data_IF_156175824554
#
_entry.id   IF_156175824554
#
_cell.length_a   1.000
_cell.length_b   1.000
_cell.length_c   1.000
_cell.angle_alpha   90.00
_cell.angle_beta   90.00
_cell.angle_gamma   90.00
#
_symmetry.space_group_name_H-M   'P 1'
#
loop_
_entity.id
_entity.type
_entity.pdbx_description
1 polymer ?
#
# COMPACT_ATOMS: atom_id res chain seq x y z
N UNK A 1 1.70 -7.06 15.39
CA UNK A 1 2.06 -6.14 14.23
C UNK A 1 3.69 -5.13 14.89
N UNK A 2 5.13 -5.54 14.58
CA UNK A 2 6.43 -5.00 14.53
C UNK A 2 5.84 -3.53 14.13
N UNK A 3 6.29 -2.52 14.95
CA UNK A 3 6.09 -0.75 14.36
C UNK A 3 7.17 -1.11 13.20
N UNK A 4 7.01 0.41 12.11
CA UNK A 4 7.91 0.43 11.21
C UNK A 4 8.14 2.05 11.05
N UNK A 5 9.46 2.36 11.35
CA UNK A 5 10.00 3.70 11.52
C UNK A 5 9.61 4.44 9.68
N UNK A 6 8.02 5.11 9.39
CA UNK A 6 8.31 5.17 8.18
C UNK A 6 8.54 6.64 7.96
N UNK A 7 9.20 7.80 9.13
CA UNK A 7 9.91 8.57 8.90
C UNK A 7 10.99 9.10 8.42
N UNK A 8 11.70 7.69 8.24
CA UNK A 8 12.78 7.89 6.97
C UNK A 8 12.56 8.01 5.86
N UNK A 9 11.25 8.05 5.08
CA UNK A 9 10.84 8.48 3.91
C UNK A 9 10.83 9.70 3.76
N UNK A 10 10.61 10.38 4.91
CA UNK A 10 10.24 11.57 4.57
C UNK A 10 11.37 12.55 3.88
N UNK A 11 12.49 11.58 4.01
CA UNK A 11 13.76 12.25 3.72
C UNK A 11 14.11 12.34 2.11
N UNK A 12 13.35 11.85 1.37
CA UNK A 12 12.93 11.89 0.11
C UNK A 12 11.72 12.34 -0.07
N UNK A 13 11.00 12.90 0.60
CA UNK A 13 9.94 13.20 0.33
C UNK A 13 10.21 14.95 -0.45
N UNK A 14 9.74 15.44 -1.35
CA UNK A 14 10.06 16.98 -1.74
C UNK A 14 8.35 17.51 -1.58
N UNK A 15 8.54 18.02 -0.26
CA UNK A 15 6.98 18.99 -0.15
C UNK A 15 6.66 19.87 -0.48
N UNK A 16 6.92 20.40 -1.32
CA UNK A 16 7.48 21.77 -2.55
C UNK A 16 6.58 21.25 -4.01
N UNK A 17 6.33 19.63 -3.99
CA UNK A 17 6.58 19.46 -5.48
C UNK A 17 5.09 18.68 -5.08
N UNK A 18 4.54 18.56 -3.85
CA UNK A 18 2.99 17.69 -3.69
C UNK A 18 2.42 18.49 -3.13
N UNK A 19 1.50 19.28 -4.31
CA UNK A 19 0.12 20.00 -2.99
C UNK A 19 -0.61 20.03 -2.65
N UNK A 20 -1.32 18.83 -3.24
CA UNK A 20 -2.36 18.02 -2.92
C UNK A 20 -1.91 16.73 -2.79
N UNK A 21 -1.55 15.86 -2.00
CA UNK A 21 -1.59 14.06 -2.47
C UNK A 21 -2.48 13.35 -3.41
N UNK A 22 -3.80 13.74 -2.47
CA UNK A 22 -5.51 13.17 -2.97
C UNK A 22 -6.18 13.58 -4.22
N UNK A 23 -5.03 14.79 -4.64
CA UNK A 23 -5.60 14.89 -6.41
C UNK A 23 -4.43 14.50 -7.21
N UNK A 24 -3.16 13.84 -6.60
CA UNK A 24 -2.01 13.54 -7.13
C UNK A 24 -1.78 12.12 -7.03
N UNK A 25 -2.88 11.23 -7.39
CA UNK A 25 -2.64 9.72 -6.86
C UNK A 25 -1.48 9.28 -8.44
N UNK A 26 -1.21 9.71 -9.37
CA UNK A 26 -0.67 9.37 -10.15
C UNK A 26 0.87 10.12 -10.52
N UNK A 27 1.43 10.55 -9.47
CA UNK A 27 2.85 11.18 -8.64
C UNK A 27 3.49 10.11 -8.69
N UNK A 28 4.54 10.25 -8.87
CA UNK A 28 5.63 8.86 -8.75
C UNK A 28 5.99 8.93 -7.88
N UNK A 29 6.09 9.92 -6.62
CA UNK A 29 5.93 10.11 -5.63
C UNK A 29 5.24 9.46 -4.51
N UNK A 30 3.91 9.71 -4.83
CA UNK A 30 2.90 8.90 -4.31
C UNK A 30 2.88 7.56 -4.80
N UNK A 31 2.85 6.74 -5.61
CA UNK A 31 2.89 5.69 -6.10
C UNK A 31 4.51 4.89 -5.05
N UNK A 32 5.20 5.58 -5.22
CA UNK A 32 6.38 5.40 -4.49
C UNK A 32 6.15 4.91 -3.34
N UNK A 33 5.28 6.07 -2.71
CA UNK A 33 5.02 5.66 -1.25
C UNK A 33 4.17 4.15 -0.86
N UNK A 34 3.15 4.69 -1.65
CA UNK A 34 1.92 3.93 -1.77
C UNK A 34 2.36 2.14 -1.69
N UNK A 35 3.44 1.77 -2.97
CA UNK A 35 3.91 0.81 -3.23
C UNK A 35 4.59 -0.01 -1.88
N UNK A 36 5.48 1.25 -1.53
CA UNK A 36 6.20 0.92 0.11
C UNK A 36 4.91 0.72 1.49
N UNK A 37 4.33 1.41 1.53
CA UNK A 37 2.66 1.27 2.42
C UNK A 37 2.34 -0.30 2.24
N UNK A 38 2.21 -0.22 0.93
CA UNK A 38 1.34 -2.04 0.65
C UNK A 38 2.32 -3.13 0.57
N UNK A 39 3.22 -3.12 0.46
CA UNK A 39 4.59 -3.91 1.26
C UNK A 39 4.35 -4.40 2.18
N UNK A 40 5.23 -3.22 3.21
CA UNK A 40 5.37 -3.57 4.62
C UNK A 40 3.86 -3.69 5.45
N UNK A 41 2.78 -3.50 4.54
CA UNK A 41 1.58 -4.09 5.33
C UNK A 41 1.31 -5.68 5.30
N UNK A 42 1.99 -6.11 4.54
CA UNK A 42 1.96 -7.45 3.85
C UNK A 42 2.52 -8.24 5.18
N UNK A 43 2.42 -9.84 5.30
CA UNK A 43 2.97 -10.99 5.88
C UNK A 43 4.03 -11.25 5.22
N UNK A 44 4.99 -11.57 6.36
CA UNK A 44 6.27 -12.51 5.72
C UNK A 44 6.27 -13.14 4.19
N UNK A 45 4.95 -13.94 4.59
CA UNK A 45 5.29 -14.73 3.24
C UNK A 45 4.25 -13.99 2.33
N UNK A 46 3.42 -13.09 2.25
CA UNK A 46 3.13 -12.19 1.37
C UNK A 46 3.99 -11.21 0.20
N UNK A 47 5.21 -11.15 1.50
CA UNK A 47 6.04 -9.92 0.83
C UNK A 47 7.34 -11.24 -0.09
N UNK A 48 7.31 -12.49 0.56
CA UNK A 48 8.00 -13.24 -0.31
C UNK A 48 7.47 -14.01 -1.71
N UNK A 49 5.95 -13.91 -1.53
CA UNK A 49 4.97 -13.58 -2.79
C UNK A 49 5.51 -12.61 -4.44
N UNK A 50 5.72 -11.41 -2.81
CA UNK A 50 5.47 -10.43 -3.98
C UNK A 50 6.90 -9.90 -4.93
N UNK A 51 8.17 -10.60 -3.58
CA UNK A 51 9.17 -10.24 -4.16
C UNK A 51 9.76 -11.53 -5.06
N UNK A 52 8.67 -12.65 -4.86
CA UNK A 52 9.13 -13.69 -6.62
C UNK A 52 8.25 -13.04 -7.73
N UNK A 53 7.04 -12.36 -7.58
CA UNK A 53 6.56 -11.79 -8.92
C UNK A 53 7.64 -10.69 -9.34
N UNK A 54 8.36 -9.77 -8.94
CA UNK A 54 8.62 -8.97 -9.03
C UNK A 54 10.25 -9.41 -9.62
N UNK A 55 10.76 -10.26 -9.07
CA UNK A 55 11.93 -11.14 -9.51
C UNK A 55 11.79 -11.65 -10.88
N UNK A 56 10.56 -11.66 -11.18
CA UNK A 56 10.02 -12.51 -12.63
C UNK A 56 10.19 -11.45 -13.67
N UNK A 57 10.29 -10.31 -13.44
CA UNK A 57 10.26 -9.12 -14.44
C UNK A 57 9.25 -9.03 -14.75
N UNK A 58 7.74 -9.32 -13.48
CA UNK A 58 6.56 -8.55 -13.97
C UNK A 58 6.12 -7.56 -12.85
N UNK A 59 5.63 -6.04 -13.64
CA UNK A 59 5.26 -5.18 -12.73
C UNK A 59 4.31 -4.90 -12.60
N UNK A 60 3.70 -4.90 -10.99
CA UNK A 60 1.96 -5.06 -10.90
C UNK A 60 2.34 -4.37 -9.52
N UNK A 61 1.14 -3.60 -9.94
CA UNK A 61 1.44 -2.64 -8.68
C UNK A 61 1.14 -3.00 -7.03
N UNK A 62 1.49 -2.46 -6.15
CA UNK A 62 1.56 -3.48 -4.74
C UNK A 62 0.48 -3.51 -3.54
N UNK A 63 -0.20 -2.54 -4.42
CA UNK A 63 -1.80 -2.82 -3.77
C UNK A 63 -2.66 -3.91 -4.48
N UNK A 64 -2.86 -4.49 -6.00
CA UNK A 64 -2.73 -5.47 -6.74
C UNK A 64 -2.25 -6.95 -6.15
N UNK A 65 -0.66 -6.74 -5.45
CA UNK A 65 -0.16 -7.96 -5.09
C UNK A 65 -0.77 -8.07 -3.74
N UNK A 66 -0.66 -7.15 -2.96
CA UNK A 66 -1.49 -6.78 -1.48
C UNK A 66 -2.98 -7.66 -1.39
N UNK A 67 -3.73 -7.71 -2.34
CA UNK A 67 -4.85 -8.35 -2.96
C UNK A 67 -5.10 -9.80 -2.99
N UNK A 68 -3.88 -10.12 -3.89
CA UNK A 68 -3.46 -11.12 -4.83
C UNK A 68 -2.88 -12.30 -3.12
N UNK A 69 -2.08 -11.76 -2.53
CA UNK A 69 -1.51 -12.75 -1.31
C UNK A 69 -2.83 -12.77 -0.41
N UNK A 70 -3.54 -12.07 -0.10
CA UNK A 70 -4.30 -11.85 1.02
C UNK A 70 -6.15 -12.29 0.78
N UNK A 71 -6.09 -12.60 -0.60
CA UNK A 71 -7.48 -12.82 -1.35
C UNK A 71 -8.51 -11.88 -0.79
N UNK A 72 -7.89 -11.03 -0.40
CA UNK A 72 -8.94 -9.78 0.05
C UNK A 72 -8.50 -8.69 -0.09
N UNK A 73 -9.30 -7.12 -0.14
CA UNK A 73 -8.88 -5.84 0.54
C UNK A 73 -8.14 -5.51 1.36
N UNK A 74 -7.49 -4.77 1.29
CA UNK A 74 -6.55 -4.18 2.69
C UNK A 74 -7.30 -3.68 3.38
N UNK A 75 -7.37 -4.08 4.51
CA UNK A 75 -8.11 -3.53 6.52
C UNK A 75 -7.56 -2.47 6.22
N UNK A 76 -8.62 -0.98 6.14
CA UNK A 76 -7.83 0.17 5.64
C UNK A 76 -7.13 0.64 7.11
N UNK A 77 -8.25 0.29 7.96
CA UNK A 77 -7.71 0.55 9.92
C UNK A 77 -6.79 -0.08 9.87
N UNK A 78 -6.35 -1.57 9.71
CA UNK A 78 -4.84 -1.86 10.19
C UNK A 78 -3.70 -1.60 9.14
N UNK A 79 -3.94 -1.07 8.07
CA UNK A 79 -3.24 0.12 7.49
C UNK A 79 -2.82 1.34 7.90
N UNK A 80 -4.55 1.98 8.34
CA UNK A 80 -4.18 3.01 9.15
C UNK A 80 -3.10 3.07 10.20
N UNK A 81 -3.15 2.03 11.14
CA UNK A 81 -2.64 1.93 11.94
C UNK A 81 -1.03 1.38 12.25
N UNK A 82 -0.91 0.73 11.24
CA UNK A 82 0.51 0.70 10.99
C UNK A 82 0.86 1.67 10.16
N UNK A 83 1.00 2.57 9.54
CA UNK A 83 1.35 3.92 8.39
C UNK A 83 1.49 5.08 9.77
N UNK A 84 0.29 5.13 10.40
CA UNK A 84 0.69 6.34 11.55
C UNK A 84 1.12 5.78 12.57
N UNK A 85 1.31 5.04 13.25
CA UNK A 85 2.44 4.62 14.55
C UNK A 85 3.61 4.52 13.84
N UNK A 86 3.79 4.49 12.53
CA UNK A 86 5.62 4.23 12.01
C UNK A 86 5.61 5.96 11.96
N UNK A 87 4.87 6.87 11.70
CA UNK A 87 5.31 8.34 11.62
C UNK A 87 5.64 8.83 13.00
N UNK A 88 5.24 8.33 14.61
CA UNK A 88 5.35 8.60 15.51
C UNK A 88 6.65 8.83 15.98
N UNK A 89 7.26 9.43 16.82
CA UNK A 89 8.09 9.12 17.44
C UNK A 89 8.06 8.36 18.48
N UNK A 90 9.07 7.68 19.13
CA UNK A 90 9.08 6.79 20.21
C UNK A 90 8.47 7.36 21.36
N UNK A 91 8.78 8.70 21.68
CA UNK A 91 7.76 9.01 22.85
C UNK A 91 6.60 9.19 22.30
N UNK A 92 5.96 9.72 21.39
CA UNK A 92 4.52 9.64 20.58
C UNK A 92 3.96 8.45 20.58
N UNK A 93 4.50 7.64 20.78
CA UNK A 93 4.63 6.13 20.12
C UNK A 93 3.71 5.63 22.12
N UNK A 94 4.72 5.84 22.58
CA UNK A 94 4.11 5.58 23.99
C UNK A 94 3.49 6.52 24.23
N UNK A 95 2.95 7.54 24.47
CA UNK A 95 1.88 8.45 25.05
C UNK A 95 0.77 8.05 23.83
N UNK A 96 0.49 7.02 22.51
CA UNK A 96 -0.10 6.93 22.11
C UNK A 96 -0.85 5.65 22.66
N UNK A 97 0.49 4.92 23.10
CA UNK A 97 -0.46 3.57 23.71
C UNK A 97 -1.14 3.76 25.09
N UNK A 98 -0.89 4.75 25.72
CA UNK A 98 -1.35 4.43 27.38
C UNK A 98 -3.10 5.38 26.71
N UNK A 99 -2.50 6.28 25.96
CA UNK A 99 -4.05 7.14 25.14
C UNK A 99 -5.34 6.26 24.77
N UNK A 100 -4.86 5.11 24.08
CA UNK A 100 -5.66 4.48 23.41
C UNK A 100 -6.00 2.64 24.51
N UNK A 101 -4.82 2.77 25.66
CA UNK A 101 -5.92 1.65 26.77
C UNK A 101 -6.88 2.84 27.71
N UNK A 102 -6.83 4.04 27.40
CA UNK A 102 -7.33 4.99 28.15
C UNK A 102 -8.76 5.62 27.14
N UNK A 103 -8.48 5.56 25.94
CA UNK A 103 -10.00 5.46 24.68
C UNK A 103 -9.58 4.55 23.65
N UNK A 104 -10.29 3.41 24.06
CA UNK A 104 -9.70 1.83 23.05
C UNK A 104 -10.34 2.00 21.22
N UNK A 105 -11.28 3.45 21.28
CA UNK A 105 -11.94 3.90 19.81
C UNK A 105 -10.72 4.95 19.38
N UNK A 106 -9.76 5.19 20.01
CA UNK A 106 -8.43 6.66 19.21
C UNK A 106 -8.03 5.15 17.98
N UNK A 107 -7.83 5.68 16.83
CA UNK A 107 -6.67 5.32 15.99
C UNK A 107 -5.75 5.93 16.09
N UNK A 108 -4.47 5.39 15.57
CA UNK A 108 -3.58 5.85 15.52
C UNK A 108 -3.27 7.13 14.62
N UNK A 109 -4.30 7.41 13.11
CA UNK A 109 -4.58 8.47 12.38
C UNK A 109 -5.19 9.76 13.05
N UNK A 110 -6.17 9.29 14.19
CA UNK A 110 -6.78 10.28 14.58
C UNK A 110 -5.41 11.05 15.78
N UNK A 111 -4.86 9.78 16.22
CA UNK A 111 -4.11 10.56 17.18
C UNK A 111 -2.82 11.09 16.65
N UNK A 112 -2.36 10.76 15.81
CA UNK A 112 -1.40 11.80 14.66
C UNK A 112 -1.79 13.13 14.29
N UNK A 113 -3.01 13.06 13.53
CA UNK A 113 -3.56 14.37 12.92
C UNK A 113 -3.96 15.45 13.97
N UNK A 114 -4.73 15.01 15.67
CA UNK A 114 -4.70 16.04 16.15
C UNK A 114 -3.74 16.09 17.52
N UNK A 115 -2.58 15.56 17.95
CA UNK A 115 -1.48 15.22 18.55
C UNK A 115 -0.31 15.75 17.85
N UNK A 116 0.22 15.06 17.50
CA UNK A 116 1.52 14.76 16.75
C UNK A 116 1.82 16.25 15.56
N UNK A 117 0.86 15.89 14.92
CA UNK A 117 0.54 16.96 13.87
C UNK A 117 1.07 18.78 14.03
N UNK A 118 0.49 18.97 15.45
CA UNK A 118 0.37 19.92 15.89
C UNK A 118 2.02 20.51 16.10
N UNK A 119 2.66 19.71 16.48
CA UNK A 119 4.25 19.62 17.37
C UNK A 119 5.22 19.24 16.70
N UNK A 120 4.81 18.68 15.21
CA UNK A 120 5.63 17.95 14.36
C UNK A 120 6.38 19.28 13.58
N UNK A 121 7.71 19.68 13.40
CA UNK A 121 8.33 20.53 12.76
C UNK A 121 8.96 20.10 11.39
N UNK A 122 8.81 18.62 11.25
CA UNK A 122 9.74 18.38 10.13
C UNK A 122 8.28 18.17 9.21
N UNK A 123 8.01 19.39 7.79
CA UNK A 123 7.35 19.35 6.94
C UNK A 123 7.14 18.38 5.76
N UNK A 124 8.18 17.36 5.36
CA UNK A 124 8.11 16.01 5.01
C UNK A 124 7.39 15.03 5.68
N UNK A 125 7.31 14.73 6.89
CA UNK A 125 6.33 14.25 7.60
C UNK A 125 5.66 14.55 7.59
N UNK A 126 4.73 15.67 7.79
CA UNK A 126 3.16 16.19 7.33
C UNK A 126 2.56 16.03 6.27
N UNK A 127 4.06 15.76 5.59
CA UNK A 127 3.41 15.96 4.08
C UNK A 127 3.24 14.31 3.59
N UNK A 128 4.13 13.31 3.99
CA UNK A 128 3.91 11.75 4.59
C UNK A 128 2.75 11.52 4.70
N UNK A 129 2.08 11.93 5.88
CA UNK A 129 0.97 11.71 6.40
C UNK A 129 -0.20 12.12 5.51
N UNK A 130 -0.25 13.62 4.73
CA UNK A 130 -1.20 13.57 3.86
C UNK A 130 -1.14 12.35 2.31
N UNK A 131 0.09 11.69 2.26
CA UNK A 131 0.46 11.37 1.42
C UNK A 131 -0.36 9.68 2.09
N UNK A 132 -0.57 9.30 3.41
CA UNK A 132 -0.51 8.24 4.01
C UNK A 132 -2.30 8.24 3.92
N UNK A 133 -2.75 9.26 4.14
CA UNK A 133 -4.25 9.81 4.41
C UNK A 133 -4.83 9.34 2.52
N UNK A 134 -4.10 10.11 1.77
CA UNK A 134 -4.33 9.76 -0.01
C UNK A 134 -4.56 8.67 -0.30
N UNK A 135 -3.53 7.22 0.25
CA UNK A 135 -3.35 5.95 0.01
C UNK A 135 -4.57 5.55 0.66
N UNK A 136 -5.28 5.79 1.75
CA UNK A 136 -6.12 5.08 2.95
C UNK A 136 -7.58 5.46 2.04
N UNK A 137 -7.79 6.85 1.96
CA UNK A 137 -8.88 7.20 1.13
C UNK A 137 -9.13 6.98 -0.05
N UNK A 138 -8.19 6.42 -0.84
CA UNK A 138 -8.26 6.44 -1.96
C UNK A 138 -9.30 5.10 -2.28
N UNK A 139 -10.10 5.66 -3.16
CA UNK A 139 -11.67 4.91 -3.63
C UNK A 139 -11.17 3.84 -4.90
N UNK A 140 -11.69 3.10 -4.60
CA UNK A 140 -11.25 1.21 -5.35
C UNK A 140 -11.55 1.95 -6.95
N UNK A 141 -10.66 2.70 -7.66
CA UNK A 141 -11.27 2.65 -8.98
C UNK A 141 -10.95 1.72 -9.34
N UNK A 142 -11.49 0.44 -9.58
CA UNK A 142 -11.76 -0.95 -10.01
C UNK A 142 -11.26 -0.78 -11.20
N UNK A 143 -9.83 -0.55 -11.57
CA UNK A 143 -9.39 -1.56 -12.90
C UNK A 143 -8.92 -2.64 -12.30
N UNK A 144 -9.87 -4.14 -12.34
CA UNK A 144 -9.80 -5.50 -12.36
C UNK A 144 -7.67 -5.59 -12.85
N UNK A 145 -7.29 -5.64 -12.16
CA UNK A 145 -5.75 -5.90 -12.76
C UNK A 145 -5.52 -7.33 -12.91
N UNK A 146 -5.66 -7.22 -14.01
CA UNK A 146 -5.68 -9.36 -14.55
C UNK A 146 -3.89 -9.04 -15.03
N UNK A 147 -3.35 -10.16 -13.73
CA UNK A 147 -2.37 -10.78 -13.89
C UNK A 147 -1.99 -11.20 -15.62
N UNK A 148 -1.15 -10.70 -16.36
CA UNK A 148 -0.67 -10.92 -17.74
C UNK A 148 -0.24 -12.43 -17.87
N UNK A 149 -0.90 -13.30 -18.71
CA UNK A 149 -0.30 -14.93 -18.83
C UNK A 149 0.14 -14.79 -19.67
N UNK A 150 1.09 -15.45 -19.71
CA UNK A 150 2.31 -15.31 -20.93
C UNK A 150 2.34 -16.33 -21.85
N UNK A 151 2.46 -16.15 -23.11
CA UNK A 151 2.26 -17.28 -24.35
C UNK A 151 2.66 -18.86 -23.74
N UNK A 152 3.62 -19.09 -23.08
CA UNK A 152 4.38 -20.66 -22.61
C UNK A 152 3.33 -21.45 -21.44
N UNK A 153 2.62 -19.96 -20.38
CA UNK A 153 2.14 -20.38 -19.95
C UNK A 153 0.03 -21.06 -20.67
N UNK A 154 0.02 -19.90 -21.47
CA UNK A 154 -1.44 -20.29 -22.19
C UNK A 154 -1.20 -22.02 -22.73
N UNK A 155 -0.19 -21.48 -23.76
CA UNK A 155 0.26 -23.22 -23.96
C UNK A 155 0.10 -24.80 -23.73
N UNK A 156 0.73 -24.93 -22.44
CA UNK A 156 0.93 -25.73 -21.35
C UNK A 156 -0.56 -25.93 -20.69
N UNK A 157 -1.44 -24.74 -21.12
CA UNK A 157 -3.02 -25.10 -19.88
C UNK A 157 -3.74 -24.96 -20.69
N UNK A 158 -3.60 -24.90 -22.04
CA UNK A 158 -4.56 -24.35 -23.47
C UNK A 158 -5.94 -25.32 -23.70
N UNK A 159 -5.96 -26.44 -23.13
CA UNK A 159 -6.33 -27.37 -22.93
C UNK A 159 -7.25 -27.99 -22.05
N UNK A 160 -7.04 -27.52 -20.66
CA UNK A 160 -7.88 -27.65 -19.23
C UNK A 160 -8.61 -26.23 -19.53
N UNK A 161 -9.95 -26.35 -19.59
CA UNK A 161 -10.89 -25.72 -19.69
C UNK A 161 -11.74 -25.26 -18.74
N UNK A 162 -11.26 -25.62 -17.26
CA UNK A 162 -11.69 -25.05 -16.25
C UNK A 162 -10.64 -24.24 -16.07
N UNK A 163 -9.32 -24.45 -16.17
CA UNK A 163 -8.03 -22.97 -16.12
C UNK A 163 -8.65 -21.88 -17.50
N UNK A 164 -9.25 -22.17 -18.35
CA UNK A 164 -9.25 -21.38 -19.46
C UNK A 164 -9.96 -20.65 -19.52
N UNK A 165 -11.32 -20.69 -18.72
CA UNK A 165 -12.71 -20.20 -18.43
C UNK A 165 -12.49 -19.30 -17.32
N UNK A 166 -11.68 -19.66 -16.29
CA UNK A 166 -11.00 -18.60 -15.01
C UNK A 166 -10.55 -17.27 -15.48
N UNK A 167 -9.67 -17.52 -16.61
CA UNK A 167 -8.77 -16.81 -17.18
C UNK A 167 -9.18 -16.23 -18.33
N UNK A 168 -10.35 -15.93 -18.23
CA UNK A 168 -10.79 -15.11 -20.61
C UNK A 168 -10.26 -14.16 -19.99
N UNK A 169 -10.58 -13.17 -19.03
CA UNK A 169 -10.39 -11.67 -19.23
C UNK A 169 -8.84 -11.31 -19.15
N UNK A 170 -8.57 -12.40 -18.19
CA UNK A 170 -6.12 -12.04 -18.37
C UNK A 170 -6.07 -12.58 -19.60
N UNK A 171 -6.67 -13.67 -20.47
CA UNK A 171 -6.00 -14.15 -21.87
C UNK A 171 -6.36 -13.28 -22.86
N UNK A 172 -7.80 -12.59 -22.74
CA UNK A 172 -7.77 -11.36 -23.56
C UNK A 172 -6.88 -9.99 -23.43
N UNK A 173 -6.50 -9.81 -22.40
CA UNK A 173 -5.84 -8.31 -21.78
C UNK A 173 -4.24 -8.84 -22.68
N UNK A 174 -3.75 -10.62 -22.40
CA UNK A 174 -2.44 -11.00 -22.68
C UNK A 174 -2.24 -11.14 -24.42
N UNK A 175 -3.42 -12.01 -25.19
CA UNK A 175 -3.28 -11.64 -26.31
C UNK A 175 -2.98 -10.33 -27.32
N UNK A 176 -3.23 -9.11 -26.07
CA UNK A 176 -2.67 -8.12 -27.04
C UNK A 176 -1.50 -7.58 -27.17
N UNK A 177 -0.95 -8.47 -26.36
CA UNK A 177 0.82 -8.34 -26.29
C UNK A 177 1.54 -9.53 -26.91
N UNK A 178 1.01 -10.56 -27.11
CA UNK A 178 1.51 -11.26 -28.28
C UNK A 178 1.65 -11.40 -29.42
#
# INVERSE_FOLDING_TARGET
>A
MRRINFRELAEVIDAEDLIDPRYQSNHPTVKGVADIAFFNALPDYGQEIVNNILSSGRDIPLREAYKVSRDSDPNTDDLAELLFTGLMTDVSYENYLETKEKKPGITARDYFSHICADIEKDKNVLKLAQIFEAIIDAKDTQTEFLMPISKGEFEANKHNKKWVSGNLKALSKSRKGW
#
